data_IF_821021865736
#
_entry.id   IF_821021865736
#
_cell.length_a   1.000
_cell.length_b   1.000
_cell.length_c   1.000
_cell.angle_alpha   90.00
_cell.angle_beta   90.00
_cell.angle_gamma   90.00
#
_symmetry.space_group_name_H-M   'P 1'
#
loop_
_entity.id
_entity.type
_entity.pdbx_description
1 polymer ?
#
# COMPACT_ATOMS: atom_id res chain seq x y z
N UNK A 1 -21.81 21.07 -3.23
CA UNK A 1 -21.49 20.37 -3.88
C UNK A 1 -21.13 18.56 -3.29
N UNK A 2 -21.89 17.51 -3.38
CA UNK A 2 -21.53 16.54 -2.74
C UNK A 2 -20.22 16.08 -3.55
N UNK A 3 -19.32 15.79 -3.04
CA UNK A 3 -17.96 14.84 -3.53
C UNK A 3 -18.12 14.09 -3.99
N UNK A 4 -18.69 12.70 -3.64
CA UNK A 4 -19.45 11.64 -4.51
C UNK A 4 -20.24 12.02 -5.69
N UNK A 5 -21.22 12.19 -5.16
CA UNK A 5 -22.06 13.08 -6.75
C UNK A 5 -21.36 13.75 -7.70
N UNK A 6 -20.22 14.58 -7.46
CA UNK A 6 -18.96 15.05 -8.49
C UNK A 6 -17.94 13.90 -9.23
N UNK A 7 -17.79 12.81 -8.60
CA UNK A 7 -17.25 11.92 -9.04
C UNK A 7 -17.64 10.96 -9.77
N UNK A 8 -19.33 10.64 -9.28
CA UNK A 8 -20.11 10.09 -10.21
C UNK A 8 -20.36 10.78 -11.72
N UNK A 9 -20.91 11.55 -11.65
CA UNK A 9 -21.14 12.86 -12.84
C UNK A 9 -19.71 12.85 -13.77
N UNK A 10 -18.68 13.09 -12.94
CA UNK A 10 -17.29 13.70 -13.94
C UNK A 10 -16.20 12.94 -13.49
N UNK A 11 -15.67 11.38 -14.33
CA UNK A 11 -14.84 10.92 -13.64
C UNK A 11 -13.77 11.40 -14.13
N UNK A 12 -12.89 12.75 -14.82
CA UNK A 12 -12.39 13.07 -15.46
C UNK A 12 -11.64 12.54 -16.40
N UNK A 13 -10.19 12.45 -16.94
CA UNK A 13 -9.55 11.63 -18.17
C UNK A 13 -9.39 10.72 -17.65
N UNK A 14 -8.97 10.51 -16.52
CA UNK A 14 -8.31 9.16 -15.76
C UNK A 14 -9.18 8.10 -15.14
N UNK A 15 -10.19 9.12 -14.50
CA UNK A 15 -11.29 8.26 -14.03
C UNK A 15 -12.55 7.39 -14.82
N UNK A 16 -12.23 7.49 -16.40
CA UNK A 16 -12.52 6.81 -17.55
C UNK A 16 -12.11 5.11 -17.15
N UNK A 17 -11.17 4.77 -17.13
CA UNK A 17 -10.29 4.13 -17.02
C UNK A 17 -10.13 3.32 -15.85
N UNK A 18 -10.56 3.63 -14.77
CA UNK A 18 -10.68 3.29 -13.29
C UNK A 18 -11.89 1.30 -13.12
N UNK A 19 -12.34 1.69 -13.98
CA UNK A 19 -12.69 0.13 -14.13
C UNK A 19 -11.90 -1.11 -14.21
N UNK A 20 -11.13 -0.55 -15.58
CA UNK A 20 -10.35 -1.03 -16.05
C UNK A 20 -8.84 -1.68 -15.66
N UNK A 21 -8.27 -0.71 -14.70
CA UNK A 21 -6.92 -0.58 -14.18
C UNK A 21 -6.65 -0.44 -12.68
N UNK A 22 -7.66 -0.26 -12.23
CA UNK A 22 -7.57 -0.14 -10.86
C UNK A 22 -7.89 -2.01 -9.94
N UNK A 23 -6.73 -2.04 -9.19
CA UNK A 23 -6.41 -3.26 -8.61
C UNK A 23 -6.02 -4.23 -9.35
N UNK A 24 -5.12 -3.36 -11.04
CA UNK A 24 -4.49 -4.43 -11.70
C UNK A 24 -3.32 -3.89 -11.94
N UNK A 25 -4.03 -2.49 -12.81
CA UNK A 25 -2.34 -1.98 -13.64
C UNK A 25 -2.09 -0.70 -12.91
N UNK A 26 -3.32 -0.06 -11.86
CA UNK A 26 -3.39 1.02 -11.05
C UNK A 26 -3.33 0.72 -9.74
N UNK A 27 -2.12 0.63 -8.48
CA UNK A 27 -2.41 0.24 -7.32
C UNK A 27 -2.73 -1.35 -7.34
N UNK A 28 -2.08 -2.42 -7.72
CA UNK A 28 -2.50 -3.72 -7.43
C UNK A 28 -2.28 -4.03 -6.12
N UNK A 29 -2.74 -4.85 -5.79
CA UNK A 29 -3.38 -4.71 -4.41
C UNK A 29 -2.63 -6.23 -4.14
N UNK A 30 -1.24 -6.54 -3.36
CA UNK A 30 -0.21 -7.63 -3.00
C UNK A 30 -0.90 -8.11 -1.39
N UNK A 31 -1.25 -9.47 -0.79
CA UNK A 31 -1.78 -9.63 -0.16
C UNK A 31 -0.57 -10.69 0.59
N UNK A 32 -0.70 -10.60 1.93
CA UNK A 32 0.17 -11.54 2.96
C UNK A 32 1.85 -10.54 3.57
N UNK A 33 2.22 -11.15 4.01
CA UNK A 33 3.62 -10.49 4.77
C UNK A 33 4.57 -10.65 3.52
N UNK A 34 5.26 -8.80 3.79
CA UNK A 34 5.97 -8.43 2.77
C UNK A 34 6.99 -9.80 2.14
N UNK A 35 7.19 -9.94 0.68
CA UNK A 35 8.53 -10.78 0.44
C UNK A 35 8.82 -11.40 -0.96
N UNK A 36 9.34 -12.07 -2.05
CA UNK A 36 9.74 -12.74 -2.65
C UNK A 36 8.50 -13.84 -3.45
N UNK A 37 8.04 -14.01 -2.52
CA UNK A 37 6.17 -14.91 -2.57
C UNK A 37 5.20 -13.90 -2.37
N UNK A 38 4.44 -13.35 -2.56
CA UNK A 38 3.01 -12.88 -2.06
C UNK A 38 1.43 -13.52 -2.90
N UNK A 39 0.42 -12.82 -2.63
CA UNK A 39 -0.36 -13.04 -3.26
C UNK A 39 -1.21 -11.84 -3.67
N UNK A 40 -1.71 -12.80 -4.96
CA UNK A 40 -2.37 -11.15 -5.91
C UNK A 40 -3.43 -11.68 -6.62
N UNK A 41 -4.54 -11.28 -6.09
CA UNK A 41 -5.89 -11.56 -6.48
C UNK A 41 -6.07 -13.26 -6.17
N UNK A 42 -5.67 -13.55 -5.06
CA UNK A 42 -5.49 -15.31 -4.55
C UNK A 42 -4.63 -15.85 -5.19
N UNK A 43 -4.14 -15.81 -5.76
CA UNK A 43 -2.83 -16.39 -6.22
C UNK A 43 -1.38 -16.03 -5.91
N UNK A 44 -1.01 -17.27 -5.45
CA UNK A 44 0.99 -16.84 -5.46
C UNK A 44 1.61 -16.33 -6.15
N UNK A 45 2.40 -15.56 -6.61
CA UNK A 45 3.01 -15.07 -7.24
C UNK A 45 4.67 -14.44 -6.71
N UNK A 46 5.36 -14.81 -7.47
CA UNK A 46 6.65 -14.29 -7.49
C UNK A 46 6.63 -12.87 -7.40
N UNK A 47 7.18 -12.13 -6.91
CA UNK A 47 7.08 -10.51 -6.43
C UNK A 47 8.42 -9.66 -6.90
N UNK A 48 8.24 -9.12 -7.98
CA UNK A 48 9.23 -8.28 -8.35
C UNK A 48 9.15 -7.01 -7.71
N UNK A 49 7.79 -5.94 -7.07
CA UNK A 49 7.68 -4.67 -7.44
C UNK A 49 7.81 -4.23 -6.15
N UNK A 50 8.70 -4.88 -5.06
CA UNK A 50 9.01 -4.66 -3.90
C UNK A 50 10.20 -3.97 -3.66
N UNK A 51 10.94 -2.68 -2.85
CA UNK A 51 11.96 -2.34 -2.53
C UNK A 51 12.56 -2.80 -1.49
N UNK A 52 12.21 -4.11 -1.31
CA UNK A 52 12.61 -4.88 0.03
C UNK A 52 14.04 -5.90 -0.63
N UNK A 53 14.61 -5.01 -0.78
CA UNK A 53 16.16 -5.67 -1.24
C UNK A 53 16.67 -6.52 -0.24
N UNK A 54 16.59 -6.19 0.99
CA UNK A 54 17.36 -6.54 1.94
C UNK A 54 16.45 -7.99 2.98
N UNK A 55 15.45 -7.72 2.53
CA UNK A 55 14.64 -8.83 3.72
C UNK A 55 13.81 -7.87 4.58
N UNK A 56 14.46 -7.09 5.56
CA UNK A 56 14.39 -6.69 6.25
C UNK A 56 12.79 -6.44 6.71
N UNK A 57 11.71 -6.01 5.73
CA UNK A 57 10.45 -5.64 6.38
C UNK A 57 10.18 -6.63 6.68
N UNK A 58 9.49 -7.80 7.31
CA UNK A 58 9.63 -8.36 8.13
C UNK A 58 10.73 -9.41 9.65
N UNK A 59 12.01 -8.96 9.34
CA UNK A 59 12.85 -9.45 10.71
C UNK A 59 11.56 -9.12 12.16
N UNK A 60 11.97 -10.11 12.87
CA UNK A 60 10.91 -9.83 14.18
C UNK A 60 11.89 -8.63 14.87
N UNK A 61 12.98 -8.23 14.98
CA UNK A 61 13.76 -7.56 15.52
C UNK A 61 13.65 -6.08 14.89
N UNK A 62 12.95 -5.98 13.94
CA UNK A 62 12.79 -4.80 12.98
C UNK A 62 11.51 -4.42 13.63
N UNK A 63 10.30 -4.90 13.54
CA UNK A 63 9.26 -4.81 14.36
C UNK A 63 8.56 -4.52 15.83
N UNK A 64 9.67 -5.46 16.35
CA UNK A 64 9.79 -5.07 17.75
C UNK A 64 10.11 -3.96 17.62
N UNK A 65 11.29 -3.24 17.28
CA UNK A 65 11.88 -2.06 17.35
C UNK A 65 10.88 -0.59 16.84
N UNK A 66 10.46 -1.23 15.79
CA UNK A 66 8.86 -0.01 15.81
C UNK A 66 7.65 0.09 16.75
N UNK A 67 7.28 -1.02 17.40
CA UNK A 67 6.23 -1.37 18.21
C UNK A 67 6.97 -0.44 19.21
N UNK A 68 7.97 -0.74 19.77
CA UNK A 68 8.52 -0.32 20.81
C UNK A 68 8.52 1.58 20.63
N UNK A 69 9.42 1.90 19.78
CA UNK A 69 8.79 3.27 18.97
C UNK A 69 7.89 4.27 18.99
N UNK A 70 6.66 3.10 18.43
CA UNK A 70 5.16 3.60 18.55
C UNK A 70 4.93 4.04 19.82
N UNK A 71 5.43 3.42 20.60
CA UNK A 71 5.10 3.68 22.28
C UNK A 71 5.80 4.66 23.20
N UNK A 72 7.29 4.75 22.67
CA UNK A 72 7.79 5.99 23.44
C UNK A 72 7.60 6.91 22.68
N UNK A 73 7.52 7.33 21.87
CA UNK A 73 7.46 8.61 21.12
C UNK A 73 6.08 8.92 19.78
N UNK A 74 5.09 7.80 19.73
CA UNK A 74 4.33 7.84 18.92
C UNK A 74 4.13 8.02 17.43
N UNK A 75 3.35 8.68 16.69
CA UNK A 75 3.56 8.65 15.50
C UNK A 75 3.81 10.26 15.05
N UNK A 76 2.89 11.09 15.78
CA UNK A 76 2.60 12.62 15.30
C UNK A 76 3.50 13.21 15.45
N UNK A 77 4.44 14.29 14.61
CA UNK A 77 5.17 14.78 14.34
C UNK A 77 4.68 16.08 13.57
N UNK A 78 5.25 17.28 14.77
CA UNK A 78 4.94 18.61 13.59
C UNK A 78 5.15 18.57 12.04
N UNK A 79 4.58 18.96 11.53
CA UNK A 79 4.65 18.84 10.26
C UNK A 79 5.27 20.30 9.45
N UNK A 80 6.43 20.24 9.76
CA UNK A 80 7.42 21.48 8.90
C UNK A 80 8.49 22.57 9.61
N UNK A 81 8.71 21.48 10.92
CA UNK A 81 10.05 21.83 11.26
C UNK A 81 11.33 21.27 10.67
#
# INVERSE_FOLDING_TARGET
>A
MDIFERVTKNRGALGIWQKEAHGYFMFPKLEGEIGPRMKFRGKEVLNWSLNNYCGLANLPEVREADAQAAKDWGLAYPMGA
#
